data_IF_942312156632
#
_entry.id   IF_942312156632
#
_cell.length_a   1.000
_cell.length_b   1.000
_cell.length_c   1.000
_cell.angle_alpha   90.00
_cell.angle_beta   90.00
_cell.angle_gamma   90.00
#
_symmetry.space_group_name_H-M   'P 1'
#
loop_
_entity.id
_entity.type
_entity.pdbx_description
1 polymer ?
#
# COMPACT_ATOMS: atom_id res chain seq x y z
N UNK A 1 2.83 18.94 10.69
CA UNK A 1 3.54 18.17 10.64
C UNK A 1 2.31 16.81 10.78
N UNK A 2 1.79 16.23 9.81
CA UNK A 2 1.13 14.78 9.45
C UNK A 2 2.12 13.69 10.35
N UNK A 3 1.89 12.95 10.97
CA UNK A 3 2.68 12.04 11.17
C UNK A 3 1.60 10.81 10.70
N UNK A 4 2.60 10.45 9.96
CA UNK A 4 1.92 9.09 9.08
C UNK A 4 1.73 8.15 10.17
N UNK A 5 0.91 7.10 10.03
CA UNK A 5 0.73 6.09 10.86
C UNK A 5 1.25 5.01 10.91
N UNK A 6 1.87 4.54 12.10
CA UNK A 6 2.79 3.52 11.56
C UNK A 6 2.50 2.03 11.37
N UNK A 7 1.01 1.92 10.92
CA UNK A 7 0.90 0.88 10.13
C UNK A 7 -0.26 1.30 9.56
N UNK A 8 -0.43 0.88 8.39
CA UNK A 8 -1.49 1.43 7.34
C UNK A 8 -2.18 0.05 7.28
N UNK A 9 -3.82 0.75 6.64
CA UNK A 9 -4.22 -0.69 5.89
C UNK A 9 -4.61 -0.28 4.39
N UNK A 10 -5.24 -1.46 3.56
CA UNK A 10 -5.71 -1.12 2.20
C UNK A 10 -6.73 0.11 2.38
N UNK A 11 -7.61 0.37 2.90
CA UNK A 11 -8.26 1.49 2.78
C UNK A 11 -7.49 2.88 3.01
N UNK A 12 -6.24 3.07 3.80
CA UNK A 12 -5.60 4.44 3.98
C UNK A 12 -5.27 4.07 2.89
N UNK A 13 -4.16 3.44 2.04
CA UNK A 13 -3.37 3.56 0.68
C UNK A 13 -4.23 3.41 -0.54
N UNK A 14 -5.38 3.15 -0.43
CA UNK A 14 -6.49 3.51 -1.24
C UNK A 14 -6.93 5.06 -1.55
N UNK A 15 -6.92 5.91 0.17
CA UNK A 15 -7.44 7.12 -0.02
C UNK A 15 -6.20 8.28 -0.22
N UNK A 16 -5.33 7.81 0.25
CA UNK A 16 -4.28 8.33 0.54
C UNK A 16 -3.02 8.66 -0.68
N UNK A 17 -2.80 7.36 -0.63
CA UNK A 17 -1.74 7.06 -2.20
C UNK A 17 -2.28 7.07 -3.54
N UNK A 18 -3.20 5.79 -3.92
CA UNK A 18 -4.05 5.81 -4.98
C UNK A 18 -5.20 6.52 -5.36
N UNK A 19 -6.37 7.50 -4.48
CA UNK A 19 -7.23 8.58 -5.19
C UNK A 19 -6.54 9.48 -4.70
N UNK A 20 -5.15 10.04 -4.24
CA UNK A 20 -4.60 11.83 -5.16
C UNK A 20 -5.30 12.41 -6.01
N UNK A 21 -5.43 13.49 -6.10
CA UNK A 21 -5.71 14.25 -7.40
C UNK A 21 -4.55 13.67 -8.89
N UNK A 22 -3.99 13.35 -8.45
CA UNK A 22 -2.39 12.96 -9.30
C UNK A 22 -2.42 10.91 -9.07
N UNK A 23 -3.14 10.21 -8.57
CA UNK A 23 -2.94 8.99 -8.42
C UNK A 23 -2.91 8.06 -9.46
N UNK A 24 -2.41 7.01 -9.28
CA UNK A 24 -2.91 5.65 -10.27
C UNK A 24 -4.23 5.27 -9.55
N UNK A 25 -5.44 5.35 -10.18
CA UNK A 25 -6.55 5.09 -9.45
C UNK A 25 -7.10 3.53 -9.44
N UNK A 26 -6.23 3.03 -8.45
CA UNK A 26 -6.55 1.28 -8.20
C UNK A 26 -7.90 1.19 -7.57
N UNK A 27 -8.39 0.31 -8.33
CA UNK A 27 -9.74 -0.51 -7.69
C UNK A 27 -9.16 -0.82 -6.41
N UNK A 28 -10.74 -1.37 -5.14
CA UNK A 28 -10.10 -1.52 -4.20
C UNK A 28 -9.43 -3.05 -3.89
N UNK A 29 -9.63 -3.88 -4.95
CA UNK A 29 -8.94 -5.09 -5.06
C UNK A 29 -7.65 -5.12 -5.60
N UNK A 30 -7.55 -4.53 -6.57
CA UNK A 30 -6.16 -3.83 -6.63
C UNK A 30 -5.05 -3.68 -5.53
N UNK A 31 -5.57 -2.91 -4.88
CA UNK A 31 -5.14 -1.86 -3.34
C UNK A 31 -5.24 -3.21 -2.36
N UNK A 32 -5.88 -4.39 -2.39
CA UNK A 32 -6.05 -5.65 -1.50
C UNK A 32 -5.44 -6.42 -1.99
N UNK A 33 -5.03 -6.77 -3.55
CA UNK A 33 -3.55 -7.33 -4.03
C UNK A 33 -2.33 -7.21 -3.77
N UNK A 34 -2.19 -5.90 -3.23
CA UNK A 34 -0.59 -5.46 -3.07
C UNK A 34 -0.62 -5.77 -1.61
N UNK A 35 -1.50 -5.98 -0.50
CA UNK A 35 -1.62 -6.54 0.44
C UNK A 35 -1.36 -7.85 0.87
N UNK A 36 -1.65 -8.55 -0.35
CA UNK A 36 -1.34 -9.77 0.15
C UNK A 36 -0.40 -10.73 -0.69
N UNK A 37 0.05 -10.38 -1.55
CA UNK A 37 1.65 -10.20 -2.19
C UNK A 37 2.57 -10.97 -0.95
N UNK A 38 3.02 -11.90 -1.31
CA UNK A 38 3.97 -12.57 -0.91
C UNK A 38 5.38 -12.24 -0.37
N UNK A 39 5.72 -11.31 -0.99
CA UNK A 39 6.95 -10.23 -1.40
C UNK A 39 6.58 -8.84 -0.68
N UNK A 40 4.94 -8.58 -0.35
CA UNK A 40 4.82 -7.27 0.29
C UNK A 40 5.19 -7.09 2.01
N UNK A 41 5.26 -6.13 2.71
CA UNK A 41 5.85 -6.23 3.85
C UNK A 41 4.56 -6.22 5.01
N UNK A 42 3.64 -6.57 4.25
CA UNK A 42 1.96 -6.22 4.52
C UNK A 42 1.37 -7.98 5.99
N UNK A 43 1.10 -8.14 6.47
CA UNK A 43 0.81 -9.20 7.44
C UNK A 43 -1.03 -8.87 7.54
N UNK A 44 -1.38 -9.86 7.74
CA UNK A 44 -2.90 -9.82 8.22
C UNK A 44 -3.17 -9.98 9.87
N UNK A 45 -3.97 -9.74 10.43
CA UNK A 45 -4.61 -9.82 11.71
C UNK A 45 -6.23 -10.22 11.88
N UNK A 46 -6.41 -10.96 12.00
CA UNK A 46 -7.94 -11.48 11.92
C UNK A 46 -8.34 -11.66 10.85
N UNK A 47 -9.00 -10.66 10.20
CA UNK A 47 -9.89 -10.27 9.27
C UNK A 47 -9.59 -8.97 7.94
N UNK A 48 -8.21 -8.13 9.19
CA UNK A 48 -7.73 -7.03 8.55
C UNK A 48 -6.84 -7.05 8.07
N UNK A 49 -5.90 -6.54 6.87
CA UNK A 49 -4.56 -6.37 6.23
C UNK A 49 -4.36 -5.63 6.58
N UNK A 50 -2.70 -4.95 7.14
CA UNK A 50 -1.65 -4.16 7.96
C UNK A 50 -0.33 -4.17 7.39
N UNK A 51 -0.30 -2.92 7.24
CA UNK A 51 1.30 -3.04 6.70
C UNK A 51 2.16 -1.89 7.61
N UNK A 52 3.62 -2.17 7.75
CA UNK A 52 4.46 -0.94 7.99
C UNK A 52 4.63 0.16 7.59
N UNK A 53 4.12 1.47 7.55
CA UNK A 53 3.78 2.23 6.37
C UNK A 53 5.11 2.82 5.82
N UNK A 54 6.55 2.99 6.66
CA UNK A 54 7.45 3.17 5.85
C UNK A 54 8.09 2.16 4.97
N UNK A 55 8.25 0.54 5.23
CA UNK A 55 8.89 -0.43 4.27
C UNK A 55 7.55 -0.27 3.12
N UNK A 56 6.30 -0.55 3.78
CA UNK A 56 4.94 -0.57 2.17
C UNK A 56 5.31 0.13 1.25
N UNK A 57 5.59 1.44 2.09
CA UNK A 57 5.88 2.76 1.10
C UNK A 57 7.02 2.44 -0.12
N UNK A 58 8.52 1.99 0.48
CA UNK A 58 9.65 1.61 0.19
C UNK A 58 9.08 0.47 -0.95
N UNK A 59 8.60 -0.30 -0.39
CA UNK A 59 8.60 -1.73 -1.17
C UNK A 59 7.31 -1.53 -2.09
N UNK A 60 6.76 -0.40 -2.65
CA UNK A 60 5.69 -0.20 -3.45
C UNK A 60 6.61 1.19 -4.84
N UNK A 61 7.58 2.02 -4.14
CA UNK A 61 8.39 2.58 -4.87
C UNK A 61 9.10 1.62 -5.68
N UNK A 62 9.32 0.57 -5.15
CA UNK A 62 10.57 -0.34 -5.83
C UNK A 62 9.73 -1.33 -6.72
N UNK A 63 8.45 -1.61 -6.60
CA UNK A 63 7.20 -2.07 -7.35
C UNK A 63 6.97 -1.43 -8.62
N UNK A 64 7.15 0.15 -8.44
CA UNK A 64 7.02 0.68 -9.97
C UNK A 64 8.10 1.10 -10.46
N UNK A 65 9.11 1.22 -10.43
CA UNK A 65 10.73 1.33 -10.87
C UNK A 65 10.80 0.25 -11.67
N UNK A 66 10.59 -1.32 -10.96
CA UNK A 66 10.93 -2.61 -11.51
C UNK A 66 9.96 -2.86 -13.23
N UNK A 67 8.97 -2.00 -13.55
CA UNK A 67 8.13 -2.07 -14.47
C UNK A 67 8.71 -1.42 -15.90
N UNK A 68 9.62 -0.43 -15.69
CA UNK A 68 10.87 0.14 -16.69
C UNK A 68 11.65 -0.96 -17.38
N UNK A 69 11.66 -2.18 -17.07
CA UNK A 69 12.82 -2.94 -17.31
C UNK A 69 12.53 -3.95 -18.33
#
# INVERSE_FOLDING_TARGET
MSENPKYIGPEYVRENIFNGVNGPKLNNNGVYALFQRKDSPAFKIGKKWFAPTEPFLEWLNKQALNKEG
#
